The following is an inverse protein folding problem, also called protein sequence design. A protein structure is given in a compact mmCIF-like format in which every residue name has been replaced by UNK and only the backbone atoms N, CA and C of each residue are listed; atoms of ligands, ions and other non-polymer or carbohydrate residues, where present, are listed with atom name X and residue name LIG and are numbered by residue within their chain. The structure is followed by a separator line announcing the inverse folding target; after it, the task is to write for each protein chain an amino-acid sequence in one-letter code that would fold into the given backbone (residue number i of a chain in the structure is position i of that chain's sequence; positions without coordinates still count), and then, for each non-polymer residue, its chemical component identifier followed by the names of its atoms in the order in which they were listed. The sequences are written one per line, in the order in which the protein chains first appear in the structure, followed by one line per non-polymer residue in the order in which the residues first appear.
data_IF_178741736195
#
_entry.id   IF_178741736195
#
_cell.length_a   1.000
_cell.length_b   1.000
_cell.length_c   1.000
_cell.angle_alpha   90.00
_cell.angle_beta   90.00
_cell.angle_gamma   90.00
#
_symmetry.space_group_name_H-M   'P 1'
#
loop_
_entity.id
_entity.type
_entity.pdbx_description
1 polymer ?
#
# COMPACT_ATOMS: atom_id res chain seq x y z
N UNK A 1 7.08 57.73 4.00
CA UNK A 1 5.86 57.61 4.59
C UNK A 1 5.10 56.38 3.97
N UNK A 2 5.35 55.32 4.76
CA UNK A 2 5.38 53.52 4.31
C UNK A 2 3.96 53.99 5.25
N UNK A 3 2.53 53.47 4.20
CA UNK A 3 1.67 52.61 4.74
C UNK A 3 1.70 51.12 5.06
N UNK A 4 1.54 51.34 6.68
CA UNK A 4 1.46 50.30 7.47
C UNK A 4 -0.25 50.12 6.81
N UNK A 5 0.04 48.96 5.82
CA UNK A 5 -1.40 47.84 6.27
C UNK A 5 -1.57 47.38 7.54
N UNK A 6 -2.09 47.71 8.37
CA UNK A 6 -2.92 47.31 9.53
C UNK A 6 -3.55 46.14 8.90
N UNK A 7 -3.09 44.91 8.57
CA UNK A 7 -4.00 44.12 8.31
C UNK A 7 -4.72 43.63 9.14
N UNK A 8 -6.56 44.11 8.68
CA UNK A 8 -7.57 43.94 10.03
C UNK A 8 -7.19 42.00 10.42
N UNK A 9 -7.74 41.78 11.12
CA UNK A 9 -7.52 40.36 11.47
C UNK A 9 -8.52 39.93 10.79
N UNK A 10 -8.10 38.94 9.63
CA UNK A 10 -8.60 38.32 8.72
C UNK A 10 -9.67 37.24 9.73
N UNK A 11 -10.94 37.28 9.45
CA UNK A 11 -12.03 36.59 10.37
C UNK A 11 -11.51 34.73 9.58
N UNK A 12 -11.32 34.02 10.86
CA UNK A 12 -10.79 32.48 10.80
C UNK A 12 -11.85 31.90 9.71
N UNK A 13 -12.89 32.39 9.50
CA UNK A 13 -14.39 31.68 9.13
C UNK A 13 -13.95 31.80 7.27
N UNK A 14 -13.31 32.99 7.26
CA UNK A 14 -13.37 33.55 5.75
C UNK A 14 -11.61 32.64 5.45
N UNK A 15 -10.93 32.70 6.25
CA UNK A 15 -9.75 32.05 5.73
C UNK A 15 -10.17 30.60 5.10
N UNK A 16 -10.94 29.81 6.61
CA UNK A 16 -11.60 28.45 6.17
C UNK A 16 -11.90 28.07 4.94
N UNK A 17 -13.46 29.14 4.86
CA UNK A 17 -13.96 29.50 3.25
C UNK A 17 -12.81 29.40 2.42
N UNK A 18 -11.47 29.70 2.11
CA UNK A 18 -10.81 29.92 0.76
C UNK A 18 -9.83 28.97 0.88
N UNK A 19 -9.75 28.42 2.45
CA UNK A 19 -8.69 27.15 2.33
C UNK A 19 -9.39 26.18 1.65
N UNK A 20 -10.59 26.39 1.87
CA UNK A 20 -11.65 24.68 1.67
C UNK A 20 -11.49 24.91 -0.11
N UNK A 21 -11.87 26.21 -0.59
CA UNK A 21 -11.86 26.18 -2.00
C UNK A 21 -10.54 26.15 -2.74
N UNK A 22 -9.71 26.81 -2.38
CA UNK A 22 -8.07 26.89 -2.68
C UNK A 22 -7.66 25.25 -2.85
N UNK A 23 -7.82 24.37 -1.91
CA UNK A 23 -7.26 23.07 -2.10
C UNK A 23 -8.23 21.71 -2.04
N UNK A 24 -9.18 22.38 -2.56
CA UNK A 24 -10.87 21.74 -3.13
C UNK A 24 -10.52 20.19 -2.38
N UNK A 25 -10.94 21.03 -0.73
CA UNK A 25 -10.97 19.67 -0.51
C UNK A 25 -12.58 19.52 0.20
N UNK A 26 -13.03 20.00 -0.43
CA UNK A 26 -14.84 20.03 -0.37
C UNK A 26 -15.64 20.63 -1.36
N UNK A 27 -16.69 20.04 -2.16
CA UNK A 27 -17.24 20.65 -2.85
C UNK A 27 -18.84 21.26 -2.14
N UNK A 28 -19.38 22.32 -2.66
CA UNK A 28 -20.72 22.85 -2.20
C UNK A 28 -21.79 21.49 -1.79
N UNK A 29 -21.93 20.82 -2.75
CA UNK A 29 -22.59 19.58 -2.67
C UNK A 29 -22.04 18.10 -1.70
N UNK A 30 -21.01 18.17 -1.20
CA UNK A 30 -20.75 17.20 -0.16
C UNK A 30 -20.94 17.12 1.06
N UNK A 31 -21.47 15.64 1.34
CA UNK A 31 -21.84 15.23 2.26
C UNK A 31 -21.14 14.94 3.22
N UNK A 32 -20.03 15.65 4.31
CA UNK A 32 -19.08 15.71 5.92
C UNK A 32 -18.90 15.24 6.45
N UNK A 33 -18.49 13.99 7.00
CA UNK A 33 -18.41 13.61 7.92
C UNK A 33 -17.93 14.27 8.59
N UNK A 34 -18.19 14.69 10.23
CA UNK A 34 -16.81 16.01 10.44
C UNK A 34 -16.75 14.40 11.96
N UNK A 35 -15.05 14.59 12.68
CA UNK A 35 -15.06 13.88 13.74
C UNK A 35 -14.89 14.83 14.74
N UNK A 36 -15.61 14.55 15.60
CA UNK A 36 -15.45 15.81 16.63
C UNK A 36 -15.64 15.08 18.09
N UNK A 37 -14.34 15.13 18.44
CA UNK A 37 -13.75 14.58 20.21
C UNK A 37 -14.13 15.39 21.22
N UNK A 38 -14.86 16.77 21.23
CA UNK A 38 -15.11 17.51 22.47
C UNK A 38 -14.08 18.45 22.59
N UNK A 39 -12.80 18.10 21.84
CA UNK A 39 -11.52 19.12 22.18
C UNK A 39 -11.48 20.41 21.50
N UNK A 40 -11.09 21.25 21.51
CA UNK A 40 -11.00 22.66 21.11
C UNK A 40 -11.13 22.71 19.65
N UNK A 41 -10.24 22.21 18.81
CA UNK A 41 -9.94 22.04 17.77
C UNK A 41 -11.52 21.47 16.43
N UNK A 42 -11.52 19.91 17.09
CA UNK A 42 -12.90 19.79 16.53
C UNK A 42 -13.99 20.11 16.51
N UNK A 43 -14.52 20.94 17.90
CA UNK A 43 -15.48 21.66 18.53
C UNK A 43 -15.62 23.44 17.35
N UNK A 44 -14.35 23.39 17.36
CA UNK A 44 -14.17 24.97 16.07
C UNK A 44 -14.16 24.09 14.63
N UNK A 45 -13.85 23.47 14.06
CA UNK A 45 -14.36 22.54 13.39
C UNK A 45 -15.60 22.18 12.48
N UNK A 46 -16.21 22.12 13.87
CA UNK A 46 -17.56 21.95 13.66
C UNK A 46 -18.34 23.13 13.45
N UNK A 47 -18.58 24.46 13.90
CA UNK A 47 -18.65 25.29 13.65
C UNK A 47 -18.19 26.60 12.76
N UNK A 48 -17.16 25.88 12.12
CA UNK A 48 -16.89 26.55 10.74
C UNK A 48 -17.40 25.93 9.51
N UNK A 49 -17.58 24.85 9.96
CA UNK A 49 -18.34 23.62 8.60
C UNK A 49 -20.04 24.23 8.79
N UNK A 50 -20.39 24.36 9.50
CA UNK A 50 -21.94 24.84 9.93
C UNK A 50 -22.24 26.33 9.29
N UNK A 51 -21.59 27.24 9.77
CA UNK A 51 -21.47 28.54 9.89
C UNK A 51 -20.95 28.97 8.00
N UNK A 52 -20.49 28.06 6.97
CA UNK A 52 -20.12 27.96 5.53
C UNK A 52 -21.25 27.08 5.08
N UNK A 53 -22.15 26.84 5.72
CA UNK A 53 -23.22 26.33 4.86
C UNK A 53 -23.08 24.79 4.52
N UNK A 54 -22.56 24.19 4.58
CA UNK A 54 -21.99 22.73 4.23
C UNK A 54 -22.93 22.44 5.23
N UNK A 55 -23.50 21.01 4.04
CA UNK A 55 -24.05 19.45 4.29
C UNK A 55 -23.25 18.41 5.76
N UNK A 56 -23.75 18.48 6.78
CA UNK A 56 -22.25 17.94 7.88
C UNK A 56 -23.23 16.73 8.27
N UNK A 57 -22.37 15.87 9.19
CA UNK A 57 -22.74 15.32 10.19
C UNK A 57 -21.63 14.64 11.14
N UNK A 58 -22.11 14.37 12.41
CA UNK A 58 -21.08 14.34 13.42
C UNK A 58 -20.79 12.86 14.00
N UNK A 59 -19.62 12.80 13.95
CA UNK A 59 -19.14 11.46 14.14
C UNK A 59 -18.00 11.04 15.54
N UNK A 60 -18.48 10.93 16.68
CA UNK A 60 -17.92 11.00 17.91
C UNK A 60 -17.44 9.48 18.32
N UNK A 61 -16.18 9.48 18.47
CA UNK A 61 -15.71 7.89 19.07
C UNK A 61 -15.55 7.98 20.97
N UNK A 62 -15.92 7.21 21.20
CA UNK A 62 -15.55 7.05 22.83
C UNK A 62 -15.12 5.95 23.00
N UNK A 63 -13.71 5.42 23.35
CA UNK A 63 -12.61 4.59 23.57
C UNK A 63 -12.79 3.81 24.76
N UNK A 64 -13.53 4.99 25.92
CA UNK A 64 -13.57 4.67 27.15
C UNK A 64 -12.43 4.46 28.16
N UNK A 65 -11.55 5.02 27.81
CA UNK A 65 -10.38 5.13 28.60
C UNK A 65 -10.05 6.18 29.59
N UNK A 66 -10.85 7.33 29.95
CA UNK A 66 -10.96 8.67 30.36
C UNK A 66 -12.07 8.61 31.73
N UNK A 67 -12.89 7.11 31.83
CA UNK A 67 -13.86 7.02 32.78
C UNK A 67 -15.26 8.02 32.11
N UNK A 68 -15.75 8.85 33.52
CA UNK A 68 -16.85 10.41 33.63
C UNK A 68 -16.28 11.47 32.49
N UNK A 69 -14.71 11.97 32.20
CA UNK A 69 -14.07 13.02 30.86
C UNK A 69 -14.58 12.36 29.51
N UNK A 70 -14.19 10.83 29.43
CA UNK A 70 -15.02 10.31 27.95
C UNK A 70 -16.78 10.61 27.97
N UNK A 71 -18.07 10.55 28.76
CA UNK A 71 -18.82 10.86 29.18
C UNK A 71 -19.59 12.18 28.67
N UNK A 72 -18.41 12.90 29.55
CA UNK A 72 -18.74 14.45 29.34
C UNK A 72 -18.62 14.84 28.48
N UNK A 73 -17.27 14.29 27.54
CA UNK A 73 -17.22 14.51 26.00
C UNK A 73 -18.16 14.17 24.98
N UNK A 74 -18.76 13.01 25.05
CA UNK A 74 -19.73 12.56 24.02
C UNK A 74 -20.83 13.37 24.43
N UNK A 75 -21.29 13.97 25.85
CA UNK A 75 -22.24 14.99 26.14
C UNK A 75 -23.05 15.89 25.40
N UNK A 76 -21.58 16.92 25.83
CA UNK A 76 -20.59 18.03 24.78
C UNK A 76 -21.15 18.14 23.27
N UNK A 77 -20.74 16.95 22.55
CA UNK A 77 -21.11 17.30 20.92
C UNK A 77 -21.86 16.37 20.98
N UNK A 78 -22.58 15.61 21.46
CA UNK A 78 -24.41 15.81 21.46
C UNK A 78 -24.85 16.82 21.26
N UNK A 79 -25.07 17.41 22.58
CA UNK A 79 -25.70 18.73 22.95
C UNK A 79 -25.29 19.46 21.44
N UNK A 80 -24.03 19.96 21.00
CA UNK A 80 -23.98 20.60 19.94
C UNK A 80 -24.05 20.63 18.83
N UNK A 81 -24.21 19.42 18.56
CA UNK A 81 -24.74 18.43 17.19
C UNK A 81 -26.24 18.99 16.93
N UNK A 82 -26.79 18.91 18.34
CA UNK A 82 -28.41 18.82 18.71
C UNK A 82 -28.42 20.47 18.27
N UNK A 83 -28.04 21.54 19.16
CA UNK A 83 -28.11 23.02 18.37
C UNK A 83 -27.97 23.03 17.31
N UNK A 84 -26.84 22.53 16.21
CA UNK A 84 -26.83 22.79 14.84
C UNK A 84 -27.73 22.36 14.52
N UNK A 85 -28.68 21.04 14.59
CA UNK A 85 -29.82 20.36 14.15
C UNK A 85 -28.94 19.86 12.95
N UNK A 86 -27.74 19.27 13.07
CA UNK A 86 -26.78 18.52 12.63
C UNK A 86 -26.92 16.70 12.83
N UNK A 87 -26.93 15.53 11.98
CA UNK A 87 -27.40 14.53 12.26
C UNK A 87 -25.88 13.83 13.23
N UNK A 88 -26.03 13.22 14.66
CA UNK A 88 -25.35 13.06 15.22
C UNK A 88 -24.25 11.18 15.21
N UNK A 89 -23.44 10.61 15.44
CA UNK A 89 -23.25 9.19 15.70
C UNK A 89 -22.18 9.08 16.68
N UNK A 90 -22.82 8.20 17.48
CA UNK A 90 -21.85 7.67 18.48
C UNK A 90 -21.70 6.46 18.37
N UNK A 91 -20.29 5.84 18.67
CA UNK A 91 -19.52 4.20 18.70
C UNK A 91 -18.37 4.55 20.33
N UNK A 92 -18.85 3.65 20.89
CA UNK A 92 -18.32 3.03 22.19
C UNK A 92 -17.40 2.01 21.82
N UNK A 93 -16.03 1.95 22.04
CA UNK A 93 -15.20 1.11 21.82
C UNK A 93 -14.69 0.20 23.31
N UNK A 94 -14.81 -1.01 22.64
CA UNK A 94 -13.78 -1.59 23.57
C UNK A 94 -11.64 -2.09 23.28
N UNK A 95 -11.76 -0.78 23.71
CA UNK A 95 -9.95 -0.62 23.01
C UNK A 95 -9.56 -1.57 23.74
N UNK A 96 -9.59 -2.05 25.08
CA UNK A 96 -8.62 -2.92 25.63
C UNK A 96 -8.53 -4.15 25.24
N UNK A 97 -9.87 -4.81 25.10
CA UNK A 97 -10.36 -6.24 24.37
C UNK A 97 -9.44 -6.37 23.25
N UNK A 98 -9.79 -4.62 22.22
CA UNK A 98 -9.42 -5.26 21.29
C UNK A 98 -7.38 -5.00 20.83
N UNK A 99 -6.94 -4.63 22.31
CA UNK A 99 -5.07 -4.32 22.02
C UNK A 99 -4.71 -6.02 22.84
N UNK A 100 -5.89 -6.62 23.25
CA UNK A 100 -5.69 -7.90 24.09
C UNK A 100 -5.73 -8.83 22.62
N UNK A 101 -6.73 -8.69 21.98
CA UNK A 101 -7.23 -9.81 20.69
C UNK A 101 -6.08 -9.60 19.48
N UNK A 102 -5.28 -8.47 19.68
CA UNK A 102 -4.48 -8.21 17.92
C UNK A 102 -3.17 -8.16 18.71
N UNK A 103 -2.55 -7.50 19.41
CA UNK A 103 -1.59 -7.34 20.03
C UNK A 103 -1.13 -6.05 20.15
N UNK A 104 -2.05 -5.16 19.29
CA UNK A 104 -1.96 -3.79 18.55
C UNK A 104 -1.66 -2.98 20.21
N UNK A 105 -0.58 -2.04 20.05
CA UNK A 105 -0.54 -0.35 20.49
C UNK A 105 -1.73 -0.09 21.04
N UNK A 106 -2.24 0.90 22.05
CA UNK A 106 -3.28 1.53 22.23
C UNK A 106 -4.18 2.43 21.26
N UNK A 107 -2.99 3.06 20.97
CA UNK A 107 -2.99 4.19 19.53
C UNK A 107 -3.37 3.70 18.25
N UNK A 108 -2.55 2.62 18.02
CA UNK A 108 -2.65 1.67 16.71
C UNK A 108 -4.38 1.09 17.07
N UNK A 109 -4.71 0.31 18.05
CA UNK A 109 -5.98 -0.05 18.44
C UNK A 109 -7.04 1.09 17.63
N UNK A 110 -6.91 2.05 18.46
CA UNK A 110 -7.83 3.28 18.68
C UNK A 110 -7.76 4.00 17.47
N UNK A 111 -6.71 4.06 16.54
CA UNK A 111 -7.05 3.96 15.40
C UNK A 111 -7.42 3.28 14.54
N UNK A 112 -7.43 2.76 14.26
CA UNK A 112 -8.06 1.09 13.19
C UNK A 112 -9.04 1.23 13.47
N UNK A 113 -9.71 1.47 14.79
CA UNK A 113 -11.46 1.34 14.81
C UNK A 113 -11.77 2.42 14.47
N UNK A 114 -11.43 3.56 14.61
CA UNK A 114 -12.04 4.89 13.65
C UNK A 114 -12.18 5.04 12.83
N UNK A 115 -10.86 4.71 12.02
CA UNK A 115 -11.22 5.00 10.50
C UNK A 115 -12.28 3.49 10.15
N UNK A 116 -12.61 2.25 10.84
CA UNK A 116 -13.30 1.08 10.17
C UNK A 116 -14.35 1.80 10.34
N UNK A 117 -14.92 2.48 11.46
CA UNK A 117 -16.22 3.12 11.69
C UNK A 117 -16.70 3.91 10.55
N UNK A 118 -15.45 5.42 10.71
CA UNK A 118 -15.90 6.57 9.67
C UNK A 118 -16.37 5.75 8.60
N UNK A 119 -15.74 4.62 7.77
CA UNK A 119 -15.33 3.86 6.37
C UNK A 119 -17.33 3.25 6.47
N UNK A 120 -17.52 3.00 7.94
CA UNK A 120 -19.10 2.37 7.88
C UNK A 120 -19.81 3.46 7.51
N UNK A 121 -19.75 4.07 8.15
CA UNK A 121 -20.93 5.20 8.49
C UNK A 121 -21.00 6.04 6.83
N UNK A 122 -19.61 6.40 6.80
CA UNK A 122 -20.12 7.02 4.95
C UNK A 122 -20.54 6.29 4.04
N UNK A 123 -20.19 4.94 3.98
CA UNK A 123 -20.89 3.85 3.27
C UNK A 123 -22.35 3.40 3.87
N UNK A 124 -23.20 4.06 4.70
CA UNK A 124 -24.54 3.68 5.78
C UNK A 124 -25.27 4.62 4.97
N UNK A 125 -24.39 6.03 5.71
CA UNK A 125 -25.58 7.25 5.54
C UNK A 125 -24.94 8.40 4.09
N UNK A 126 -24.05 7.90 2.94
CA UNK A 126 -23.36 8.55 1.85
C UNK A 126 -22.50 9.84 2.50
N UNK A 127 -21.86 9.94 3.23
CA UNK A 127 -20.96 10.67 3.39
C UNK A 127 -19.95 10.71 2.35
N UNK A 128 -19.54 11.62 1.46
CA UNK A 128 -18.51 11.93 0.48
C UNK A 128 -17.12 11.86 0.99
N UNK A 129 -17.32 12.96 2.34
CA UNK A 129 -15.58 13.39 2.66
C UNK A 129 -15.84 12.97 4.06
N UNK A 130 -14.62 12.54 4.87
CA UNK A 130 -14.63 12.93 6.48
C UNK A 130 -13.79 13.93 6.87
N UNK A 131 -13.72 14.71 7.68
CA UNK A 131 -12.76 15.70 7.65
C UNK A 131 -12.11 15.32 9.71
N UNK A 132 -11.05 16.06 9.51
CA UNK A 132 -10.23 15.82 11.09
C UNK A 132 -9.88 16.69 11.23
N UNK A 133 -9.99 17.48 12.51
CA UNK A 133 -9.42 18.83 12.99
C UNK A 133 -7.58 18.64 13.16
N UNK A 134 -7.38 18.56 12.12
CA UNK A 134 -5.74 18.48 12.61
C UNK A 134 -5.15 19.74 12.07
N UNK A 135 -4.50 20.66 12.69
CA UNK A 135 -4.20 22.06 12.52
C UNK A 135 -2.22 22.12 12.22
N UNK A 136 -1.82 23.44 11.69
CA UNK A 136 -0.46 23.07 11.26
C UNK A 136 0.46 22.69 12.60
N UNK A 137 0.11 23.32 13.92
CA UNK A 137 1.18 22.90 14.76
C UNK A 137 1.30 21.14 15.16
N UNK A 138 0.28 20.31 15.08
CA UNK A 138 0.06 18.74 14.40
C UNK A 138 1.66 18.48 13.31
N UNK A 139 1.16 19.30 12.11
CA UNK A 139 1.79 19.47 11.48
C UNK A 139 3.32 19.36 11.59
N UNK A 140 3.71 20.35 12.35
CA UNK A 140 4.93 20.75 13.01
C UNK A 140 5.69 19.62 13.74
N UNK A 141 5.00 19.00 15.34
CA UNK A 141 4.70 18.14 15.45
C UNK A 141 5.52 17.17 15.03
N UNK A 142 4.23 16.85 13.97
CA UNK A 142 5.17 15.08 13.02
C UNK A 142 6.06 15.16 12.06
N UNK A 143 6.39 16.77 11.98
CA UNK A 143 7.99 17.00 11.15
C UNK A 143 9.22 16.80 11.79
N UNK A 144 9.04 17.39 13.44
CA UNK A 144 10.34 16.94 13.98
C UNK A 144 9.85 15.16 14.32
N UNK A 145 8.56 14.09 14.77
CA UNK A 145 8.81 13.15 15.05
C UNK A 145 9.73 12.38 13.86
N UNK A 146 9.32 12.89 12.94
CA UNK A 146 10.14 12.04 11.69
C UNK A 146 11.35 12.49 11.26
N UNK A 147 11.85 14.00 11.86
CA UNK A 147 13.27 14.41 11.41
C UNK A 147 13.91 13.52 12.48
N UNK A 148 13.40 13.25 14.20
CA UNK A 148 14.16 12.59 14.87
C UNK A 148 14.35 10.66 14.47
N UNK A 149 12.98 10.20 13.95
CA UNK A 149 13.05 9.03 13.62
C UNK A 149 14.22 8.46 12.23
N UNK A 150 15.03 9.65 11.24
CA UNK A 150 15.63 9.78 10.34
C UNK A 150 14.30 9.55 9.00
N UNK A 151 14.18 10.38 8.29
CA UNK A 151 13.07 9.91 6.95
C UNK A 151 13.99 11.16 6.02
N UNK A 152 13.62 10.30 4.71
CA UNK A 152 13.48 11.18 3.65
C UNK A 152 12.52 12.45 3.64
N UNK A 153 12.56 13.22 2.20
CA UNK A 153 11.67 14.69 2.05
C UNK A 153 10.35 14.08 2.20
N UNK A 154 9.70 12.82 2.20
CA UNK A 154 8.42 12.39 2.27
C UNK A 154 7.73 12.91 3.47
N UNK A 155 8.29 12.10 4.36
CA UNK A 155 8.52 12.26 5.91
C UNK A 155 8.49 13.88 6.76
N UNK A 156 9.20 14.84 5.81
CA UNK A 156 9.37 16.08 6.41
C UNK A 156 8.31 16.72 5.52
N UNK A 157 7.42 16.39 4.72
CA UNK A 157 6.10 17.23 4.24
C UNK A 157 4.76 17.28 5.43
N UNK A 158 4.90 16.80 6.58
CA UNK A 158 4.10 16.95 7.73
C UNK A 158 2.32 16.31 7.69
N UNK A 159 1.86 16.56 7.79
CA UNK A 159 0.65 16.19 7.37
C UNK A 159 0.26 16.65 6.18
N UNK A 160 -0.37 15.65 5.14
CA UNK A 160 -0.96 15.61 4.01
C UNK A 160 -2.42 16.63 4.47
N UNK A 161 -3.39 17.27 3.54
CA UNK A 161 -3.61 18.28 4.04
C UNK A 161 -5.15 16.86 3.06
N UNK A 162 -4.84 16.10 2.17
CA UNK A 162 -6.23 15.05 1.69
C UNK A 162 -5.15 13.83 1.48
N UNK A 163 -6.22 12.70 1.79
CA UNK A 163 -5.93 11.79 1.59
C UNK A 163 -6.94 10.41 1.57
N UNK A 164 -7.40 10.25 0.33
CA UNK A 164 -8.59 9.64 -0.33
C UNK A 164 -9.79 10.44 -0.03
N UNK A 165 -10.73 9.56 0.95
CA UNK A 165 -11.67 10.69 1.07
C UNK A 165 -11.28 11.85 2.74
N UNK A 166 -10.02 11.37 3.32
CA UNK A 166 -10.07 12.26 4.57
C UNK A 166 -9.51 13.83 4.15
N UNK A 167 -9.54 14.63 5.01
CA UNK A 167 -10.13 16.24 4.45
C UNK A 167 -9.37 17.05 6.17
N UNK A 168 -8.12 17.90 6.06
CA UNK A 168 -7.74 17.93 7.10
C UNK A 168 -7.61 19.62 7.00
N UNK A 169 -9.23 20.22 7.15
CA UNK A 169 -9.14 21.35 6.59
C UNK A 169 -9.07 22.83 7.70
N UNK A 170 -8.31 22.39 8.86
CA UNK A 170 -7.67 23.29 9.88
C UNK A 170 -6.35 23.35 9.86
N UNK A 171 -5.26 22.79 8.48
CA UNK A 171 -4.07 22.87 8.01
C UNK A 171 -3.61 24.26 8.13
N UNK A 172 -4.29 25.20 7.68
CA UNK A 172 -4.00 26.80 7.61
C UNK A 172 -4.05 27.29 9.12
N UNK A 173 -4.69 26.73 9.88
CA UNK A 173 -4.51 27.37 11.34
C UNK A 173 -3.68 27.15 12.46
N UNK A 174 -3.24 28.06 12.93
CA UNK A 174 -2.50 27.52 14.63
C UNK A 174 -3.28 27.28 15.24
N UNK A 175 -2.56 26.71 16.89
CA UNK A 175 -3.72 26.29 17.52
C UNK A 175 -4.25 27.63 18.43
N UNK A 176 -3.13 28.78 18.92
CA UNK A 176 -3.78 30.02 18.64
C UNK A 176 -4.57 30.58 18.16
N UNK A 177 -4.77 30.64 16.81
CA UNK A 177 -5.78 30.71 15.51
C UNK A 177 -7.16 30.02 16.32
N UNK A 178 -7.31 28.82 16.69
CA UNK A 178 -8.48 28.21 16.65
C UNK A 178 -8.95 28.53 18.07
N UNK A 179 -8.20 28.86 19.67
CA UNK A 179 -8.53 29.51 20.71
C UNK A 179 -8.55 30.76 20.89
N UNK A 180 -8.32 30.99 19.97
CA UNK A 180 -9.06 33.09 19.87
C UNK A 180 -10.15 32.69 19.50
N UNK A 181 -10.47 31.72 17.97
CA UNK A 181 -11.98 31.77 17.43
C UNK A 181 -12.92 31.51 18.48
N UNK A 182 -12.32 30.40 19.09
CA UNK A 182 -13.60 29.63 20.16
C UNK A 182 -13.58 30.44 20.83
N UNK A 183 -12.63 31.15 22.18
CA UNK A 183 -13.07 32.12 22.77
C UNK A 183 -14.24 33.10 22.37
N UNK A 184 -13.67 33.93 20.99
CA UNK A 184 -14.83 35.38 20.20
C UNK A 184 -15.81 34.45 19.81
N UNK A 185 -16.19 33.43 20.25
CA UNK A 185 -17.77 32.55 19.15
C UNK A 185 -18.28 32.15 20.25
N UNK A 186 -17.79 31.91 21.78
CA UNK A 186 -18.25 31.49 22.95
C UNK A 186 -18.79 29.60 22.48
N UNK A 187 -17.48 29.06 21.79
CA UNK A 187 -17.71 27.70 21.35
C UNK A 187 -16.91 26.80 22.74
N UNK A 188 -18.15 25.97 23.22
CA UNK A 188 -18.01 25.29 24.76
C UNK A 188 -17.12 24.06 23.86
N UNK A 189 -15.62 23.55 24.75
CA UNK A 189 -14.81 22.82 24.04
C UNK A 189 -14.16 22.28 25.71
N UNK A 190 -13.85 21.03 25.95
CA UNK A 190 -13.01 20.44 27.24
C UNK A 190 -12.15 20.13 26.55
N UNK A 191 -10.94 20.46 27.99
CA UNK A 191 -9.31 20.00 27.43
C UNK A 191 -9.15 18.79 27.97
N UNK A 192 -8.26 17.88 27.30
CA UNK A 192 -8.22 16.95 27.46
C UNK A 192 -6.69 16.59 28.37
N UNK A 193 -7.54 16.10 29.55
CA UNK A 193 -6.44 15.86 30.58
C UNK A 193 -4.75 15.16 30.31
N UNK A 194 -4.78 14.44 29.39
CA UNK A 194 -3.75 13.42 28.58
C UNK A 194 -2.70 14.06 28.13
N UNK A 195 -3.13 15.16 27.70
CA UNK A 195 -2.24 16.27 26.75
C UNK A 195 -0.98 16.90 27.63
N UNK A 196 -1.21 17.08 29.16
CA UNK A 196 -0.31 17.59 29.98
C UNK A 196 1.30 16.21 29.96
N UNK A 197 0.56 15.19 29.33
CA UNK A 197 1.64 13.16 30.20
C UNK A 197 2.63 14.14 29.22
N UNK A 198 4.22 14.09 29.65
CA UNK A 198 5.23 13.87 28.51
C UNK A 198 5.42 12.35 28.34
N UNK A 199 4.85 11.41 28.58
CA UNK A 199 5.00 10.37 28.44
C UNK A 199 5.73 10.19 27.15
N UNK A 200 5.04 10.50 25.74
CA UNK A 200 4.86 10.39 24.60
C UNK A 200 6.07 11.78 24.15
N UNK A 201 5.99 11.14 22.86
CA UNK A 201 7.24 12.15 22.16
C UNK A 201 6.60 12.91 21.46
N UNK A 202 5.56 12.99 21.30
CA UNK A 202 4.57 13.80 20.69
C UNK A 202 4.86 14.71 21.45
N UNK A 203 3.95 14.40 22.28
CA UNK A 203 4.11 15.97 24.24
C UNK A 203 5.46 16.41 24.46
N UNK A 204 6.41 15.76 24.08
CA UNK A 204 8.04 15.67 24.58
C UNK A 204 8.18 17.02 23.51
N UNK A 205 7.35 16.98 22.12
CA UNK A 205 8.02 18.25 21.00
C UNK A 205 6.93 19.19 21.14
N UNK A 206 5.91 19.40 21.34
CA UNK A 206 4.89 20.17 21.97
C UNK A 206 5.11 21.25 23.06
N UNK A 207 5.57 20.02 24.40
CA UNK A 207 5.47 21.03 25.40
C UNK A 207 6.65 21.45 26.29
N UNK A 208 8.08 20.73 25.28
CA UNK A 208 9.30 20.98 25.57
C UNK A 208 10.28 22.03 24.23
N UNK A 209 10.68 21.21 23.11
CA UNK A 209 10.61 21.85 22.03
C UNK A 209 10.47 22.92 21.37
N UNK A 210 9.03 22.99 20.90
CA UNK A 210 8.73 24.10 20.17
C UNK A 210 8.30 25.09 20.48
N UNK A 211 8.06 25.62 22.43
CA UNK A 211 8.13 26.36 23.02
C UNK A 211 9.34 27.25 23.00
N UNK A 212 10.39 26.35 23.31
CA UNK A 212 12.00 26.78 23.09
C UNK A 212 12.19 27.43 21.52
N UNK A 213 11.14 26.80 20.58
CA UNK A 213 12.24 27.64 19.72
C UNK A 213 11.19 28.99 19.23
N UNK A 214 9.93 28.68 19.51
CA UNK A 214 9.63 30.04 19.54
C UNK A 214 9.81 30.86 20.21
N UNK A 215 10.08 31.15 21.18
CA UNK A 215 10.96 31.87 22.37
C UNK A 215 12.32 32.73 21.06
N UNK A 216 13.16 31.67 20.42
CA UNK A 216 14.17 32.48 19.37
C UNK A 216 13.32 32.99 18.44
N UNK A 217 12.86 31.88 17.75
CA UNK A 217 11.90 32.70 16.66
C UNK A 217 10.39 32.98 17.31
N UNK A 218 9.93 34.33 16.84
CA UNK A 218 8.68 34.12 17.73
C UNK A 218 7.29 34.07 16.31
N UNK A 219 8.04 34.02 14.99
CA UNK A 219 7.51 33.66 13.64
C UNK A 219 7.66 32.31 13.17
N UNK A 220 8.00 31.19 14.37
CA UNK A 220 8.57 30.03 14.24
C UNK A 220 7.09 29.66 13.30
N UNK A 221 5.98 29.52 13.52
CA UNK A 221 4.81 28.45 13.21
C UNK A 221 4.34 29.15 11.59
N UNK A 222 4.68 30.54 11.38
CA UNK A 222 4.35 31.10 9.93
C UNK A 222 5.67 30.24 8.98
N UNK A 223 6.95 30.52 9.73
CA UNK A 223 7.89 30.38 8.59
C UNK A 223 8.04 28.68 8.32
N UNK A 224 7.74 27.46 9.88
CA UNK A 224 7.29 26.22 9.56
C UNK A 224 6.44 25.50 8.37
N UNK A 225 5.21 26.43 8.60
CA UNK A 225 3.94 26.41 7.54
C UNK A 225 4.79 26.71 5.96
N UNK A 226 5.40 27.86 5.84
CA UNK A 226 6.24 28.10 4.49
C UNK A 226 7.07 26.93 4.28
N UNK A 227 8.06 26.06 5.00
CA UNK A 227 9.06 25.85 4.71
C UNK A 227 8.48 24.23 4.08
N UNK A 228 7.10 23.47 5.24
CA UNK A 228 6.67 21.98 4.61
C UNK A 228 5.88 22.80 3.53
N UNK A 229 4.89 23.85 3.30
CA UNK A 229 4.62 24.22 2.04
C UNK A 229 5.49 23.70 0.98
N UNK A 230 6.44 24.41 1.00
CA UNK A 230 7.89 23.94 -0.26
C UNK A 230 8.22 22.78 -0.68
N UNK A 231 8.45 22.07 0.89
CA UNK A 231 8.82 20.51 1.31
C UNK A 231 7.65 19.77 0.51
N UNK A 232 6.74 20.56 0.23
CA UNK A 232 5.70 19.71 -0.06
C UNK A 232 5.57 19.60 -2.14
N UNK A 233 5.72 21.01 -2.32
CA UNK A 233 5.99 21.37 -3.66
C UNK A 233 6.95 20.35 -4.01
N UNK A 234 8.09 20.44 -3.52
CA UNK A 234 9.41 19.47 -3.84
C UNK A 234 9.10 18.21 -3.80
N UNK A 235 8.25 18.20 -2.81
CA UNK A 235 7.91 16.18 -2.95
C UNK A 235 6.81 15.81 -4.56
N UNK A 236 5.88 16.39 -4.35
CA UNK A 236 4.64 16.77 -5.64
C UNK A 236 5.72 16.87 -7.20
N UNK A 237 6.76 17.76 -7.27
CA UNK A 237 7.39 17.75 -8.10
C UNK A 237 8.38 16.26 -8.42
N UNK A 238 9.27 15.89 -7.40
CA UNK A 238 9.29 14.80 -7.21
C UNK A 238 8.47 13.57 -8.25
N UNK A 239 7.40 13.11 -7.32
CA UNK A 239 6.08 12.02 -7.28
C UNK A 239 6.02 12.23 -9.26
N UNK A 240 5.69 13.38 -9.41
CA UNK A 240 5.47 13.75 -10.99
C UNK A 240 6.48 13.38 -12.10
N UNK A 241 8.15 13.43 -11.50
CA UNK A 241 9.10 12.97 -12.26
C UNK A 241 9.13 11.16 -12.21
N UNK A 242 9.09 11.20 -11.05
CA UNK A 242 9.28 9.85 -10.70
C UNK A 242 8.64 8.49 -11.67
N UNK A 243 6.47 9.35 -11.72
CA UNK A 243 6.22 8.51 -12.57
C UNK A 243 6.10 8.52 -13.71
N UNK A 244 6.83 9.72 -14.68
CA UNK A 244 7.64 9.61 -16.41
C UNK A 244 8.37 9.00 -16.07
N UNK A 245 9.30 8.25 -15.36
CA UNK A 245 10.86 7.58 -14.98
C UNK A 245 10.07 6.31 -15.32
N UNK A 246 9.11 5.90 -14.10
CA UNK A 246 8.22 4.44 -13.99
C UNK A 246 7.61 4.21 -15.71
N UNK A 247 6.94 4.97 -16.11
CA UNK A 247 6.87 4.80 -17.73
C UNK A 247 7.76 4.19 -18.38
N UNK A 248 8.81 5.14 -18.44
CA UNK A 248 9.98 4.72 -19.58
C UNK A 248 10.56 3.48 -19.49
N UNK A 249 10.94 2.93 -17.73
CA UNK A 249 11.65 2.19 -17.55
C UNK A 249 11.26 0.93 -17.05
N UNK A 250 9.96 0.48 -16.43
CA UNK A 250 8.64 -0.39 -16.05
C UNK A 250 8.82 -1.00 -17.35
N UNK A 251 8.79 -2.45 -17.55
CA UNK A 251 7.88 -3.06 -18.52
C UNK A 251 7.18 -4.32 -17.81
N UNK A 252 5.75 -4.41 -17.84
CA UNK A 252 5.26 -5.39 -17.25
C UNK A 252 4.63 -6.73 -18.27
N UNK A 253 5.44 -8.25 -17.90
CA UNK A 253 4.70 -9.12 -18.72
C UNK A 253 5.09 -10.06 -17.65
N UNK A 254 3.68 -11.74 -18.16
CA UNK A 254 2.71 -12.08 -16.86
C UNK A 254 3.06 -11.78 -15.61
N UNK A 255 2.57 -10.68 -15.26
CA UNK A 255 3.01 -10.44 -13.59
C UNK A 255 3.92 -10.09 -13.07
N UNK A 256 4.99 -10.05 -13.80
CA UNK A 256 6.19 -9.44 -13.38
C UNK A 256 6.63 -7.99 -13.87
N UNK A 257 7.19 -7.12 -13.31
CA UNK A 257 7.14 -5.76 -12.94
C UNK A 257 9.07 -5.84 -13.16
N UNK A 258 9.63 -5.56 -14.55
CA UNK A 258 11.34 -5.52 -14.88
C UNK A 258 11.60 -4.02 -15.37
N UNK A 259 12.48 -3.44 -13.97
CA UNK A 259 12.73 -2.01 -13.80
C UNK A 259 14.22 -2.52 -14.68
N UNK A 260 14.31 -1.46 -15.85
CA UNK A 260 15.34 -1.28 -16.93
C UNK A 260 16.36 -0.23 -16.53
N UNK A 261 17.58 -0.81 -15.97
CA UNK A 261 18.46 0.35 -15.34
C UNK A 261 19.29 0.82 -16.28
N UNK A 262 19.66 0.39 -17.47
CA UNK A 262 20.10 1.29 -18.83
C UNK A 262 19.16 2.07 -19.41
N UNK A 263 17.51 2.35 -18.55
CA UNK A 263 16.85 3.21 -19.39
C UNK A 263 16.60 4.46 -18.14
N UNK A 264 17.40 4.25 -17.18
CA UNK A 264 17.39 5.86 -16.20
C UNK A 264 18.63 6.46 -16.56
N UNK A 265 17.84 7.71 -16.99
CA UNK A 265 19.41 9.18 -17.14
C UNK A 265 20.07 9.18 -15.99
N UNK A 266 21.23 8.92 -16.54
CA UNK A 266 22.50 8.88 -15.22
C UNK A 266 22.50 10.21 -14.61
N UNK A 267 22.10 11.54 -15.35
CA UNK A 267 21.82 12.84 -14.86
C UNK A 267 21.29 12.51 -13.19
N UNK A 268 20.27 11.60 -13.14
CA UNK A 268 19.16 11.33 -11.68
C UNK A 268 20.23 10.20 -10.61
N UNK A 269 20.05 10.72 -9.96
CA UNK A 269 21.00 10.05 -8.28
C UNK A 269 20.21 8.48 -8.78
N UNK A 270 20.90 7.44 -9.02
CA UNK A 270 20.43 6.00 -9.27
C UNK A 270 19.83 5.67 -8.24
N UNK A 271 20.27 5.88 -7.14
CA UNK A 271 20.03 5.34 -5.37
C UNK A 271 18.71 6.02 -5.14
N UNK A 272 18.62 7.23 -5.67
CA UNK A 272 17.11 8.15 -5.26
C UNK A 272 16.05 7.79 -6.21
N UNK A 273 16.67 7.17 -7.47
CA UNK A 273 15.22 6.80 -8.79
C UNK A 273 15.08 5.62 -7.62
N UNK A 274 15.44 4.31 -7.72
CA UNK A 274 15.38 2.97 -7.65
C UNK A 274 14.97 2.96 -5.83
N UNK A 275 14.99 3.96 -5.19
CA UNK A 275 14.02 3.64 -3.93
C UNK A 275 13.00 4.25 -4.10
N UNK A 276 12.85 5.56 -4.80
CA UNK A 276 11.35 6.00 -5.02
C UNK A 276 10.00 4.97 -5.81
N UNK A 277 11.27 4.52 -6.83
CA UNK A 277 10.38 3.19 -7.81
C UNK A 277 9.71 1.79 -6.59
N UNK A 278 10.62 1.73 -6.23
CA UNK A 278 10.51 0.57 -5.37
C UNK A 278 9.76 0.82 -4.11
N UNK A 279 9.83 1.79 -3.44
CA UNK A 279 9.04 2.39 -1.93
C UNK A 279 7.15 2.74 -2.71
N UNK A 280 7.30 3.53 -3.56
CA UNK A 280 6.11 4.15 -3.91
C UNK A 280 4.82 3.23 -4.32
N UNK A 281 5.43 1.74 -4.96
CA UNK A 281 5.05 0.63 -5.37
C UNK A 281 4.84 -0.26 -5.21
N UNK A 282 5.97 -0.67 -4.87
CA UNK A 282 5.98 -2.52 -3.88
C UNK A 282 6.45 -2.21 -2.29
N UNK A 283 6.34 -1.28 -1.66
CA UNK A 283 6.40 -0.83 -0.31
C UNK A 283 7.95 -1.51 -0.02
N UNK A 284 8.72 -1.36 -1.07
CA UNK A 284 9.99 -1.74 -0.12
C UNK A 284 10.80 -0.64 0.78
N UNK A 285 11.64 -0.71 1.75
CA UNK A 285 12.48 -0.11 3.08
C UNK A 285 13.65 0.58 2.19
N UNK A 286 13.78 1.76 2.81
CA UNK A 286 15.15 2.60 2.37
C UNK A 286 16.19 1.42 2.28
N UNK A 287 16.34 0.43 3.47
CA UNK A 287 17.61 0.04 3.96
C UNK A 287 17.90 -1.59 2.78
N UNK A 288 16.47 -1.58 2.23
CA UNK A 288 16.54 -3.03 1.59
C UNK A 288 16.70 -2.36 0.17
N UNK A 289 16.13 -1.14 -0.13
CA UNK A 289 16.47 -0.51 -1.52
C UNK A 289 17.83 0.00 -1.76
N UNK A 290 18.75 0.67 -0.68
CA UNK A 290 20.35 0.59 -0.17
C UNK A 290 21.18 -0.68 -0.21
N UNK A 291 20.56 -1.87 -0.27
CA UNK A 291 21.26 -3.31 -0.18
C UNK A 291 21.15 -3.37 -1.52
N UNK A 292 19.93 -3.58 -2.07
CA UNK A 292 19.46 -3.71 -3.73
C UNK A 292 20.76 -3.04 -4.52
N UNK A 293 20.67 -1.68 -4.29
CA UNK A 293 21.37 -1.01 -5.42
C UNK A 293 22.68 -0.91 -4.91
N UNK A 294 23.81 -1.23 -3.85
CA UNK A 294 25.16 -2.06 -3.86
C UNK A 294 25.32 -3.40 -4.03
N UNK A 295 23.95 -4.09 -4.45
CA UNK A 295 24.80 -5.09 -5.15
C UNK A 295 24.51 -5.59 -6.73
N UNK A 296 23.53 -4.09 -7.19
CA UNK A 296 23.61 -4.05 -8.30
C UNK A 296 25.02 -3.57 -8.45
N UNK A 297 25.63 -2.16 -8.35
CA UNK A 297 26.96 -1.88 -8.34
C UNK A 297 28.21 -2.48 -8.56
N UNK A 298 28.05 -3.77 -7.65
CA UNK A 298 29.22 -4.81 -7.32
C UNK A 298 29.03 -6.15 -8.18
N UNK A 299 28.07 -5.71 -8.93
CA UNK A 299 27.47 -7.26 -10.16
C UNK A 299 27.57 -8.13 -9.07
N UNK A 300 27.60 -8.61 -8.18
CA UNK A 300 27.28 -9.18 -7.18
C UNK A 300 25.94 -9.91 -6.89
N UNK A 301 24.72 -8.80 -7.85
CA UNK A 301 23.35 -9.57 -7.06
C UNK A 301 22.60 -10.47 -7.97
N UNK A 302 23.52 -11.00 -9.23
CA UNK A 302 22.58 -12.20 -10.00
C UNK A 302 21.93 -13.44 -8.95
N UNK A 303 21.20 -13.66 -8.57
CA UNK A 303 20.09 -14.61 -8.06
C UNK A 303 19.41 -14.20 -6.64
N UNK A 304 20.12 -12.89 -6.01
CA UNK A 304 20.06 -12.60 -4.58
C UNK A 304 18.16 -11.86 -4.79
N UNK A 305 17.43 -12.01 -3.50
CA UNK A 305 16.04 -11.84 -3.27
C UNK A 305 16.20 -10.88 -2.48
N UNK A 306 15.22 -9.71 -2.56
CA UNK A 306 15.05 -8.88 -1.47
C UNK A 306 13.63 -8.35 -1.27
N UNK A 307 13.42 -8.37 -0.23
CA UNK A 307 11.97 -8.16 0.34
C UNK A 307 11.35 -7.75 1.02
N UNK A 308 10.35 -6.94 0.31
CA UNK A 308 9.14 -6.06 1.09
C UNK A 308 7.92 -7.28 1.52
N UNK A 309 6.81 -6.20 2.20
CA UNK A 309 6.26 -7.06 2.65
C UNK A 309 4.76 -7.74 1.98
N UNK A 310 5.11 -7.18 0.90
CA UNK A 310 4.41 -7.68 -0.48
C UNK A 310 4.70 -8.54 -1.69
N UNK A 311 5.94 -8.21 -1.64
CA UNK A 311 6.86 -7.92 -2.86
C UNK A 311 8.15 -8.66 -2.80
N UNK A 312 8.71 -9.50 -3.99
CA UNK A 312 10.21 -9.95 -3.68
C UNK A 312 10.75 -9.57 -4.87
N UNK A 313 12.35 -8.88 -5.07
CA UNK A 313 12.80 -7.93 -6.23
C UNK A 313 13.60 -8.89 -6.44
N UNK A 314 14.12 -9.47 -7.60
CA UNK A 314 15.47 -10.01 -8.22
C UNK A 314 16.15 -9.51 -8.82
N UNK A 315 17.52 -9.19 -8.73
CA UNK A 315 18.58 -9.09 -9.50
C UNK A 315 18.75 -9.70 -10.34
N UNK A 316 18.51 -9.69 -11.71
CA UNK A 316 18.49 -10.51 -12.80
C UNK A 316 19.41 -9.98 -14.29
N UNK A 317 20.42 -9.87 -14.81
CA UNK A 317 21.07 -9.89 -15.68
C UNK A 317 21.25 -7.50 -15.93
N UNK A 318 21.57 -7.40 -14.82
CA UNK A 318 21.20 -5.87 -15.07
C UNK A 318 20.15 -4.96 -14.83
N UNK A 319 18.77 -6.02 -14.48
CA UNK A 319 17.56 -5.85 -14.34
C UNK A 319 17.27 -5.79 -13.06
N UNK A 320 16.53 -5.48 -12.40
CA UNK A 320 15.43 -5.23 -11.11
C UNK A 320 14.23 -6.10 -11.96
N UNK A 321 14.01 -7.35 -11.04
CA UNK A 321 12.61 -8.36 -11.72
C UNK A 321 11.56 -7.84 -10.42
N UNK A 322 10.68 -7.30 -10.37
CA UNK A 322 9.78 -7.62 -8.97
C UNK A 322 8.59 -8.55 -8.90
N UNK A 323 8.11 -9.15 -8.18
CA UNK A 323 6.49 -9.97 -8.48
C UNK A 323 5.78 -10.16 -7.09
N UNK A 324 4.49 -9.99 -7.20
CA UNK A 324 3.88 -10.55 -5.42
C UNK A 324 4.58 -11.82 -5.13
N UNK A 325 4.94 -11.48 -3.69
CA UNK A 325 5.55 -12.55 -2.81
C UNK A 325 4.17 -13.94 -3.41
N UNK A 326 4.88 -15.28 -3.44
CA UNK A 326 3.76 -16.55 -4.05
C UNK A 326 3.31 -16.50 -2.74
N UNK A 327 1.90 -16.72 -2.54
CA UNK A 327 1.25 -17.28 -1.62
C UNK A 327 1.94 -18.65 -1.32
N UNK A 328 2.08 -18.99 0.39
CA UNK A 328 2.78 -20.21 0.25
C UNK A 328 1.27 -21.63 0.73
N UNK A 329 0.80 -21.46 -0.92
CA UNK A 329 0.40 -22.96 -0.96
C UNK A 329 1.28 -23.63 -1.56
N UNK A 330 1.48 -25.13 -0.91
CA UNK A 330 2.36 -26.04 -1.42
C UNK A 330 0.79 -26.39 -2.83
N UNK A 331 1.51 -25.79 -4.04
CA UNK A 331 0.50 -26.17 -5.29
C UNK A 331 1.43 -27.37 -5.60
N UNK A 332 0.93 -28.58 -4.90
CA UNK A 332 0.69 -30.21 -5.22
C UNK A 332 -1.01 -30.26 -5.47
N UNK A 333 -1.17 -30.88 -6.84
CA UNK A 333 -2.06 -31.60 -7.32
C UNK A 333 -2.11 -32.64 -7.64
N UNK A 334 -3.09 -33.81 -7.27
CA UNK A 334 -3.19 -35.28 -7.81
C UNK A 334 -4.58 -35.04 -8.86
N UNK A 335 -4.20 -35.54 -9.95
CA UNK A 335 -5.02 -35.54 -11.52
C UNK A 335 -5.17 -36.93 -11.49
N UNK A 336 -6.29 -37.54 -11.22
CA UNK A 336 -6.94 -38.73 -11.67
C UNK A 336 -7.23 -39.38 -13.03
N UNK A 337 -7.32 -40.79 -13.54
CA UNK A 337 -7.25 -40.57 -14.67
C UNK A 337 -8.93 -40.31 -15.10
N UNK A 338 -8.99 -39.66 -16.35
CA UNK A 338 -10.74 -39.16 -16.46
C UNK A 338 -10.61 -37.95 -16.32
N UNK A 339 -9.89 -37.11 -15.49
CA UNK A 339 -10.16 -35.66 -14.79
C UNK A 339 -9.98 -34.52 -16.12
N UNK A 340 -10.96 -33.94 -16.38
CA UNK A 340 -10.93 -32.88 -17.51
C UNK A 340 -9.96 -31.82 -16.96
N UNK A 341 -9.62 -31.12 -16.13
CA UNK A 341 -9.04 -30.00 -15.71
C UNK A 341 -8.25 -29.82 -14.28
N UNK A 342 -7.31 -29.45 -14.32
CA UNK A 342 -6.44 -29.06 -12.94
C UNK A 342 -6.18 -27.28 -12.58
N UNK A 343 -5.92 -26.86 -11.04
CA UNK A 343 -5.63 -25.84 -11.29
C UNK A 343 -4.01 -25.63 -10.83
N UNK A 344 -3.05 -25.31 -11.10
CA UNK A 344 -1.75 -24.86 -10.44
C UNK A 344 -1.34 -23.41 -10.99
N UNK A 345 -1.51 -22.99 -9.37
CA UNK A 345 -1.17 -21.13 -9.59
C UNK A 345 -2.21 -20.29 -10.25
N UNK A 346 -1.46 -19.99 -11.18
CA UNK A 346 -2.36 -18.85 -12.17
C UNK A 346 -2.81 -19.46 -13.33
N UNK A 347 -2.88 -20.47 -13.39
CA UNK A 347 -3.11 -21.45 -14.46
C UNK A 347 -3.77 -22.75 -14.53
N UNK A 348 -4.56 -23.18 -15.44
CA UNK A 348 -5.55 -24.63 -15.84
C UNK A 348 -4.59 -25.02 -16.53
N UNK A 349 -4.67 -26.27 -16.35
CA UNK A 349 -4.21 -27.55 -17.49
C UNK A 349 -5.38 -27.88 -17.49
N UNK A 350 -5.90 -28.24 -19.13
CA UNK A 350 -7.35 -29.24 -19.36
C UNK A 350 -6.46 -30.61 -20.12
N UNK A 351 -7.12 -31.68 -19.98
CA UNK A 351 -6.77 -33.20 -20.08
C UNK A 351 -7.60 -33.52 -21.01
N UNK A 352 -7.46 -34.21 -22.26
CA UNK A 352 -8.42 -34.84 -23.40
C UNK A 352 -7.86 -36.04 -23.77
N UNK A 353 -7.97 -36.91 -23.41
CA UNK A 353 -7.87 -38.35 -24.36
C UNK A 353 -8.05 -38.14 -25.50
N UNK A 354 -7.00 -38.52 -26.37
CA UNK A 354 -7.65 -38.54 -27.81
C UNK A 354 -7.01 -39.94 -28.74
N UNK A 355 -7.54 -40.35 -29.57
CA UNK A 355 -6.99 -41.33 -30.01
C UNK A 355 -5.94 -40.91 -31.20
N UNK A 356 -4.72 -41.72 -31.15
CA UNK A 356 -3.25 -41.57 -32.03
C UNK A 356 -3.95 -41.09 -33.62
N UNK A 357 -5.21 -41.26 -33.95
CA UNK A 357 -5.49 -41.04 -35.19
C UNK A 357 -5.95 -39.82 -36.13
N UNK A 358 -6.45 -39.42 -34.47
CA UNK A 358 -6.96 -38.22 -34.65
C UNK A 358 -6.34 -36.94 -34.27
N UNK A 359 -4.89 -36.99 -34.37
CA UNK A 359 -3.48 -36.08 -34.08
C UNK A 359 -3.25 -35.59 -35.19
N UNK A 360 -3.38 -34.64 -35.95
CA UNK A 360 -3.05 -33.65 -37.04
C UNK A 360 -1.84 -33.01 -36.59
N UNK A 361 -1.02 -33.72 -36.25
CA UNK A 361 0.62 -33.10 -36.59
C UNK A 361 1.26 -33.67 -35.24
N UNK A 362 2.76 -33.84 -34.97
CA UNK A 362 3.39 -33.74 -34.00
C UNK A 362 4.14 -32.69 -33.02
N UNK A 363 3.96 -31.25 -33.91
CA UNK A 363 4.51 -29.95 -33.91
C UNK A 363 3.39 -29.42 -33.12
N UNK A 364 3.46 -28.89 -31.56
CA UNK A 364 2.43 -28.39 -30.96
C UNK A 364 3.20 -27.30 -30.19
N UNK A 365 2.75 -26.27 -29.99
CA UNK A 365 3.17 -24.98 -29.30
C UNK A 365 3.71 -25.11 -28.05
N UNK A 366 4.52 -24.65 -27.25
CA UNK A 366 5.11 -25.17 -25.61
C UNK A 366 4.08 -24.95 -24.51
N UNK A 367 2.69 -23.94 -24.74
CA UNK A 367 1.33 -24.53 -24.21
C UNK A 367 0.78 -25.89 -23.87
N UNK A 368 1.64 -27.02 -25.20
CA UNK A 368 0.46 -27.46 -25.13
C UNK A 368 1.43 -28.68 -25.26
N UNK A 369 1.34 -30.04 -24.42
CA UNK A 369 1.81 -31.14 -24.60
C UNK A 369 1.16 -32.25 -25.16
N UNK A 370 1.84 -33.36 -26.14
CA UNK A 370 0.98 -34.83 -26.78
C UNK A 370 2.02 -35.38 -26.01
N UNK A 371 1.49 -36.51 -25.07
CA UNK A 371 2.10 -37.66 -24.62
C UNK A 371 1.63 -38.85 -24.64
N UNK A 372 2.20 -40.14 -24.39
CA UNK A 372 1.77 -41.59 -24.09
C UNK A 372 0.85 -41.81 -23.47
N UNK A 373 -0.46 -41.82 -23.50
CA UNK A 373 -1.32 -42.16 -22.32
C UNK A 373 -1.10 -43.30 -22.32
N UNK A 374 -0.74 -44.45 -22.92
CA UNK A 374 -0.47 -46.04 -22.28
C UNK A 374 0.68 -46.14 -21.47
N UNK A 375 1.95 -45.07 -21.35
CA UNK A 375 2.89 -45.08 -20.35
C UNK A 375 2.59 -44.42 -19.42
N UNK A 376 1.72 -44.04 -19.23
CA UNK A 376 1.30 -42.97 -18.03
C UNK A 376 0.69 -43.70 -16.97
N UNK A 377 1.41 -43.54 -15.39
CA UNK A 377 0.87 -44.36 -13.86
C UNK A 377 -0.25 -42.97 -13.35
N UNK A 378 -1.13 -43.33 -13.28
CA UNK A 378 -2.02 -42.58 -12.27
C UNK A 378 -2.10 -42.72 -10.96
N UNK A 379 -2.29 -41.56 -9.32
CA UNK A 379 -3.05 -40.27 -10.38
C UNK A 379 -1.17 -39.76 -10.69
N UNK A 380 -1.66 -38.89 -11.69
CA UNK A 380 -0.83 -37.55 -12.19
C UNK A 380 -0.66 -36.71 -10.89
N UNK A 381 1.16 -36.35 -11.03
CA UNK A 381 1.23 -35.30 -9.65
C UNK A 381 1.34 -33.80 -10.98
N UNK A 382 0.75 -32.49 -10.67
CA UNK A 382 1.31 -31.09 -10.81
C UNK A 382 1.81 -30.47 -9.43
N UNK A 383 2.96 -30.27 -9.32
CA UNK A 383 3.85 -29.70 -8.47
C UNK A 383 4.84 -28.53 -8.71
N UNK A 384 5.35 -27.33 -7.86
CA UNK A 384 6.53 -26.57 -8.28
C UNK A 384 7.85 -27.63 -8.47
N UNK A 385 9.14 -27.85 -9.26
CA UNK A 385 9.83 -27.77 -9.70
C UNK A 385 10.73 -27.76 -8.19
N UNK A 386 11.62 -28.84 -8.22
CA UNK A 386 12.47 -29.43 -6.74
C UNK A 386 14.01 -28.83 -7.60
N UNK A 387 14.92 -28.60 -6.41
CA UNK A 387 16.35 -28.81 -6.53
C UNK A 387 16.34 -30.68 -6.78
N UNK A 388 17.15 -30.75 -7.86
CA UNK A 388 17.66 -32.06 -7.65
C UNK A 388 16.61 -32.93 -8.77
N UNK A 389 15.30 -32.21 -9.59
CA UNK A 389 14.67 -32.47 -10.55
C UNK A 389 15.19 -32.59 -11.84
N UNK A 390 14.90 -33.81 -12.41
CA UNK A 390 15.52 -33.85 -14.14
C UNK A 390 14.56 -34.28 -14.66
N UNK A 391 14.90 -34.34 -16.27
CA UNK A 391 14.22 -35.47 -17.23
C UNK A 391 15.12 -35.54 -18.51
N UNK A 392 14.44 -36.45 -19.59
CA UNK A 392 14.89 -36.43 -20.65
C UNK A 392 14.46 -35.22 -21.65
N UNK A 393 14.74 -34.25 -22.28
CA UNK A 393 13.92 -33.20 -22.84
C UNK A 393 13.86 -33.86 -24.24
N UNK A 394 12.44 -33.91 -24.98
CA UNK A 394 12.13 -34.55 -26.31
C UNK A 394 13.05 -34.47 -27.37
N UNK A 395 13.59 -35.17 -27.81
CA UNK A 395 14.62 -34.92 -28.67
C UNK A 395 15.99 -35.40 -28.34
N UNK A 396 16.44 -35.27 -27.04
CA UNK A 396 17.58 -35.34 -26.53
C UNK A 396 17.52 -37.00 -25.85
N UNK A 397 19.02 -37.87 -25.67
CA UNK A 397 19.40 -39.17 -25.07
C UNK A 397 19.58 -39.25 -23.42
N UNK A 398 19.94 -37.77 -23.27
CA UNK A 398 20.37 -37.76 -21.82
C UNK A 398 19.83 -36.99 -21.13
N UNK A 399 19.71 -37.27 -19.49
CA UNK A 399 19.39 -36.77 -18.64
C UNK A 399 19.76 -35.19 -18.12
N UNK A 400 18.93 -34.43 -18.12
CA UNK A 400 19.16 -33.09 -17.70
C UNK A 400 18.73 -32.37 -16.54
N UNK A 401 19.16 -31.90 -15.44
CA UNK A 401 18.67 -30.89 -14.64
C UNK A 401 17.41 -29.93 -14.96
N UNK A 402 16.04 -29.80 -14.69
CA UNK A 402 15.68 -28.83 -14.38
C UNK A 402 16.11 -27.13 -14.65
N UNK A 403 16.68 -27.23 -13.31
CA UNK A 403 17.82 -26.26 -13.01
C UNK A 403 19.05 -25.83 -14.16
N UNK A 404 19.24 -26.86 -15.15
CA UNK A 404 20.36 -26.59 -15.79
C UNK A 404 19.14 -26.25 -17.24
N UNK A 405 18.37 -26.75 -17.46
CA UNK A 405 17.27 -26.74 -18.83
C UNK A 405 16.85 -25.17 -18.78
N UNK A 406 16.70 -24.71 -17.51
CA UNK A 406 16.22 -23.68 -17.26
C UNK A 406 16.87 -22.29 -17.06
N UNK A 407 18.30 -22.45 -16.79
CA UNK A 407 19.15 -22.13 -17.16
C UNK A 407 19.69 -21.63 -18.91
N UNK A 408 19.45 -22.69 -19.35
CA UNK A 408 20.06 -22.77 -21.04
C UNK A 408 18.90 -21.79 -21.81
N UNK A 409 17.70 -22.11 -21.27
CA UNK A 409 16.68 -21.28 -22.11
C UNK A 409 16.86 -19.75 -21.72
N UNK A 410 17.47 -20.13 -20.44
CA UNK A 410 17.61 -18.40 -19.84
C UNK A 410 16.00 -17.90 -19.54
N UNK A 411 15.82 -18.69 -18.65
CA UNK A 411 14.35 -18.34 -18.50
C UNK A 411 14.86 -17.42 -16.86
N UNK A 412 14.11 -16.29 -16.96
CA UNK A 412 13.90 -15.18 -15.77
C UNK A 412 14.02 -16.03 -13.95
N UNK A 413 14.54 -15.36 -13.25
CA UNK A 413 14.26 -16.09 -11.76
C UNK A 413 13.11 -16.25 -11.43
N UNK A 414 12.40 -14.88 -11.18
CA UNK A 414 10.82 -15.24 -10.93
C UNK A 414 10.07 -16.42 -11.63
N UNK A 415 10.10 -16.60 -13.21
CA UNK A 415 9.47 -17.39 -13.79
C UNK A 415 10.23 -18.95 -13.52
N UNK A 416 11.55 -18.69 -13.00
CA UNK A 416 11.61 -20.46 -12.34
C UNK A 416 11.29 -20.60 -10.63
N UNK A 417 11.05 -19.83 -10.03
CA UNK A 417 10.48 -20.09 -8.93
C UNK A 417 8.70 -20.24 -9.25
N UNK A 418 8.60 -20.30 -9.87
CA UNK A 418 7.10 -20.85 -10.55
C UNK A 418 6.81 -21.67 -11.69
N UNK A 419 7.18 -22.36 -12.05
CA UNK A 419 7.95 -23.34 -12.77
C UNK A 419 6.71 -24.86 -12.08
N UNK A 420 5.99 -24.97 -12.53
CA UNK A 420 5.32 -26.27 -12.39
C UNK A 420 6.10 -27.69 -13.45
N UNK A 421 6.16 -29.02 -12.81
CA UNK A 421 6.16 -29.86 -13.33
C UNK A 421 5.05 -30.53 -13.39
N UNK A 422 4.68 -31.44 -14.68
CA UNK A 422 3.91 -33.00 -14.25
C UNK A 422 4.60 -33.83 -14.06
N UNK A 423 4.22 -35.14 -13.17
CA UNK A 423 4.84 -36.26 -13.24
C UNK A 423 3.75 -37.60 -13.04
N UNK A 424 4.01 -38.46 -13.65
CA UNK A 424 3.60 -39.71 -13.68
C UNK A 424 4.77 -40.25 -12.61
N UNK A 425 3.99 -40.67 -11.17
CA UNK A 425 4.68 -41.49 -10.28
C UNK A 425 6.05 -40.46 -9.91
N UNK A 426 7.14 -40.92 -10.00
CA UNK A 426 8.66 -40.27 -9.68
C UNK A 426 8.68 -39.62 -11.05
N UNK A 427 8.64 -39.97 -12.25
CA UNK A 427 9.00 -39.49 -13.07
C UNK A 427 8.36 -38.18 -14.13
N UNK A 428 9.31 -37.44 -14.09
CA UNK A 428 8.60 -35.89 -14.81
C UNK A 428 7.69 -36.48 -16.35
N UNK A 429 6.67 -35.98 -16.54
CA UNK A 429 6.23 -36.21 -17.89
C UNK A 429 6.54 -34.91 -18.75
N UNK A 430 6.27 -33.72 -18.30
CA UNK A 430 6.17 -32.34 -18.95
C UNK A 430 6.35 -30.99 -18.19
N UNK A 431 7.65 -30.33 -18.24
CA UNK A 431 7.93 -29.42 -17.98
C UNK A 431 7.04 -28.26 -18.24
N UNK A 432 6.10 -27.91 -17.20
CA UNK A 432 4.74 -27.38 -17.79
C UNK A 432 4.64 -26.07 -18.50
N UNK A 433 4.54 -25.89 -19.83
CA UNK A 433 4.40 -24.84 -20.69
C UNK A 433 5.92 -24.68 -21.25
N UNK A 434 7.10 -26.07 -21.87
CA UNK A 434 7.99 -25.93 -22.17
C UNK A 434 8.00 -27.27 -23.12
N UNK A 435 8.48 -28.33 -22.03
CA UNK A 435 9.28 -29.22 -23.17
C UNK A 435 8.65 -30.60 -22.37
N UNK A 436 8.38 -31.92 -22.99
CA UNK A 436 7.73 -32.72 -22.52
C UNK A 436 9.03 -33.83 -22.48
N UNK A 437 9.14 -35.09 -21.73
CA UNK A 437 9.98 -35.92 -21.73
C UNK A 437 10.28 -36.66 -22.60
N UNK A 438 11.07 -37.22 -23.12
CA UNK A 438 11.52 -37.96 -24.35
C UNK A 438 10.66 -39.50 -24.11
N UNK A 439 10.98 -39.81 -22.45
CA UNK A 439 10.07 -41.14 -22.82
C UNK A 439 8.81 -41.29 -22.54
N UNK A 440 8.00 -40.16 -22.63
CA UNK A 440 6.68 -40.16 -22.69
C UNK A 440 6.39 -39.50 -24.13
N UNK A 441 7.44 -39.51 -25.04
CA UNK A 441 7.18 -38.96 -26.61
C UNK A 441 6.01 -39.78 -27.04
N UNK A 442 5.32 -39.81 -27.87
CA UNK A 442 4.34 -40.68 -29.59
C UNK A 442 5.74 -41.08 -30.40
N UNK A 443 5.09 -42.73 -30.29
CA UNK A 443 5.85 -43.64 -31.43
C UNK A 443 4.84 -44.24 -31.63
N UNK A 444 5.11 -45.16 -32.94
CA UNK A 444 4.70 -45.86 -33.86
C UNK A 444 3.53 -47.07 -33.01
N UNK A 445 3.46 -46.94 -31.75
CA UNK A 445 3.30 -48.38 -30.70
C UNK A 445 2.28 -47.46 -29.95
N UNK A 446 2.09 -46.51 -30.20
CA UNK A 446 1.27 -45.77 -29.30
C UNK A 446 -0.19 -45.16 -29.85
N UNK A 447 -1.19 -45.92 -29.10
CA UNK A 447 -2.78 -45.87 -29.46
C UNK A 447 -3.59 -44.32 -28.71
N UNK A 448 -3.13 -44.31 -27.84
CA UNK A 448 -3.80 -43.46 -27.08
C UNK A 448 -3.01 -42.26 -26.46
N UNK A 449 -3.58 -40.87 -26.66
CA UNK A 449 -2.75 -39.81 -26.46
C UNK A 449 -3.39 -38.66 -25.64
N UNK A 450 -2.71 -37.92 -24.58
CA UNK A 450 -2.75 -37.29 -23.63
C UNK A 450 -2.58 -35.83 -24.06
N UNK A 451 -3.69 -35.02 -24.45
CA UNK A 451 -3.21 -34.00 -25.05
C UNK A 451 -3.74 -33.08 -23.94
N UNK A 452 -2.54 -32.22 -23.59
CA UNK A 452 -2.81 -31.38 -21.76
C UNK A 452 -2.23 -29.82 -22.61
N UNK A 453 -3.75 -28.92 -22.38
CA UNK A 453 -3.24 -27.13 -22.74
C UNK A 453 -3.03 -26.48 -21.19
N UNK A 454 -2.39 -25.91 -21.19
CA UNK A 454 -1.78 -24.94 -20.37
C UNK A 454 -2.52 -23.66 -21.04
N UNK A 455 -3.58 -23.12 -19.89
CA UNK A 455 -4.35 -21.79 -19.79
C UNK A 455 -3.68 -20.67 -18.85
N UNK A 456 -3.72 -19.45 -18.41
CA UNK A 456 -3.10 -18.56 -17.49
C UNK A 456 -4.92 -17.76 -17.37
N UNK A 457 -5.13 -18.08 -16.03
CA UNK A 457 -6.28 -17.49 -15.18
C UNK A 457 -6.30 -15.83 -15.36
#
# INVERSE_FOLDING_TARGET
LGDVYKRQPMNLLDNFQRYIRRNELAAPEDFILLTVSGGVDSMVMLSLFVRSGYRVGVAHCNFQLRGVESEEDEELVRREAEKYGVPWYNKRFDTKGEMERTGESMEMAARRLRYAWFDELSREHGYTVVAIAHHIDDSIETFFINLLRGTGLRGLTGITTHAGKLIRPLMFASRKDILEYAVAQHIPYREDSSNRSTKYLRNKIRLGLVPRIKEISPKFTDLMRQNIGRLTDAQLFINHSIQRIREEVITTENGIDTIHIDRIDRAFPLNFVIFELLNSTYSFKGDVSDALVRALEQNSGTGKRFYSKSHVAYIDRGRIMVTPIPADDPCQVQVEAGAPRCYCGNSVLYFELRDIDDIQGFGVPEHIAQVDADKLKYPLTVRRWQEGDWFIPYGMSGRKKVSDYLIDHKVPLPEKARQFVLLSGDEIVWLVGRRIDDRYRLTAETENVLRITKEII
#
